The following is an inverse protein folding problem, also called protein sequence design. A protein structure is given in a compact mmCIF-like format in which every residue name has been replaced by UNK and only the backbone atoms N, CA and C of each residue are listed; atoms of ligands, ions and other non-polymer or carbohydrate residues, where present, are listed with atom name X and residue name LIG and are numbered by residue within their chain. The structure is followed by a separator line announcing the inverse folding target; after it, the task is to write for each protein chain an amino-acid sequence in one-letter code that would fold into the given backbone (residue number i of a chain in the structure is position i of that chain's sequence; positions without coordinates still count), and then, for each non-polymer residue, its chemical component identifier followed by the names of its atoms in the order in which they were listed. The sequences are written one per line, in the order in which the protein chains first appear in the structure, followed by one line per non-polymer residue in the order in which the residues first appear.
data_IF_361740652884
#
_entry.id   IF_361740652884
#
_cell.length_a   1.000
_cell.length_b   1.000
_cell.length_c   1.000
_cell.angle_alpha   90.00
_cell.angle_beta   90.00
_cell.angle_gamma   90.00
#
_symmetry.space_group_name_H-M   'P 1'
#
loop_
_entity.id
_entity.type
_entity.pdbx_description
1 polymer ?
#
# COMPACT_ATOMS: atom_id res chain seq x y z
N UNK A 1 1.88 -10.71 -51.83
CA UNK A 1 2.68 -10.93 -50.35
C UNK A 1 3.25 -9.62 -49.80
N UNK A 2 2.42 -8.60 -49.63
CA UNK A 2 3.37 -7.43 -48.68
C UNK A 2 3.63 -8.46 -47.56
N UNK A 3 5.46 -8.11 -47.29
CA UNK A 3 5.86 -7.77 -46.19
C UNK A 3 5.45 -7.04 -45.42
N UNK A 4 4.68 -7.54 -43.49
CA UNK A 4 4.28 -6.69 -42.47
C UNK A 4 5.75 -6.08 -42.41
N UNK A 5 6.03 -4.95 -42.24
CA UNK A 5 7.24 -4.46 -41.29
C UNK A 5 6.68 -4.87 -39.74
N UNK A 6 8.23 -4.84 -39.21
CA UNK A 6 8.03 -5.06 -37.77
C UNK A 6 7.51 -4.36 -37.25
N UNK A 7 6.55 -3.97 -36.45
CA UNK A 7 6.00 -3.29 -35.24
C UNK A 7 6.36 -3.30 -34.67
N UNK A 8 7.63 -3.38 -34.34
CA UNK A 8 8.71 -3.77 -33.18
C UNK A 8 8.13 -2.43 -32.21
N UNK A 9 7.90 -2.21 -30.89
CA UNK A 9 7.82 -1.31 -29.65
C UNK A 9 8.94 -1.26 -28.71
N UNK A 10 9.39 -0.52 -28.07
CA UNK A 10 10.16 -0.12 -27.00
C UNK A 10 9.35 0.62 -25.83
N UNK A 11 9.26 -0.43 -24.78
CA UNK A 11 8.42 0.36 -23.50
C UNK A 11 9.79 0.62 -22.74
N UNK A 12 9.68 1.59 -21.85
CA UNK A 12 10.42 1.94 -20.42
C UNK A 12 9.31 1.80 -19.37
N UNK A 13 9.68 0.29 -18.81
CA UNK A 13 8.74 -0.03 -17.62
C UNK A 13 9.44 0.89 -16.56
N UNK A 14 8.93 1.58 -15.68
CA UNK A 14 9.56 2.30 -14.53
C UNK A 14 8.92 1.72 -12.70
N UNK A 15 9.67 1.08 -12.32
CA UNK A 15 8.94 0.12 -11.14
C UNK A 15 9.96 0.95 -10.33
N UNK A 16 8.81 1.52 -9.34
CA UNK A 16 9.78 2.13 -7.67
C UNK A 16 11.00 3.36 -8.19
N UNK A 17 12.35 2.39 -8.10
CA UNK A 17 13.34 2.74 -8.91
C UNK A 17 14.46 2.19 -9.50
N UNK A 18 13.37 1.15 -10.27
CA UNK A 18 13.73 0.45 -11.25
C UNK A 18 13.52 0.62 -12.60
N UNK A 19 14.56 1.31 -14.09
CA UNK A 19 13.72 1.07 -15.45
C UNK A 19 14.40 -0.10 -16.00
N UNK A 20 13.36 -0.55 -16.01
CA UNK A 20 13.66 -2.12 -17.21
C UNK A 20 13.31 -1.30 -18.76
N UNK A 21 14.10 -1.63 -19.64
CA UNK A 21 13.79 -1.76 -20.90
C UNK A 21 12.91 -3.10 -21.76
N UNK A 22 12.38 -2.97 -21.94
CA UNK A 22 11.40 -4.09 -22.82
C UNK A 22 12.02 -3.58 -24.75
N UNK A 23 11.80 -4.46 -25.32
CA UNK A 23 11.99 -4.55 -26.87
C UNK A 23 10.56 -5.71 -26.82
N UNK A 24 9.41 -5.38 -27.01
CA UNK A 24 8.45 -6.11 -27.87
C UNK A 24 8.50 -6.24 -29.14
N UNK A 25 8.47 -7.44 -29.94
CA UNK A 25 8.75 -8.05 -31.32
C UNK A 25 7.52 -7.61 -32.18
N UNK A 26 6.75 -7.33 -31.30
CA UNK A 26 5.20 -7.13 -32.28
C UNK A 26 4.60 -6.01 -30.77
N UNK A 27 3.48 -5.21 -31.30
CA UNK A 27 2.69 -4.58 -30.80
C UNK A 27 1.67 -5.55 -29.94
N UNK A 28 1.43 -5.68 -28.79
CA UNK A 28 -0.40 -6.30 -27.90
C UNK A 28 -1.45 -6.22 -28.54
N UNK A 29 -2.00 -7.24 -29.23
CA UNK A 29 -2.96 -6.74 -29.04
C UNK A 29 -4.03 -6.30 -28.25
N UNK A 30 -3.98 -6.46 -27.21
CA UNK A 30 -5.08 -5.84 -25.94
C UNK A 30 -4.02 -5.23 -24.51
N UNK A 31 -4.35 -4.25 -23.54
CA UNK A 31 -4.20 -4.21 -22.59
C UNK A 31 -4.06 -5.50 -21.98
N UNK A 32 -4.91 -6.61 -21.95
CA UNK A 32 -4.73 -7.58 -20.96
C UNK A 32 -3.18 -8.14 -21.62
N UNK A 33 -3.19 -8.43 -22.30
CA UNK A 33 -1.85 -9.22 -23.29
C UNK A 33 -0.83 -8.33 -23.19
N UNK A 34 -0.84 -6.98 -22.95
CA UNK A 34 0.62 -6.30 -22.38
C UNK A 34 0.70 -6.25 -21.22
N UNK A 35 -0.32 -6.76 -20.11
CA UNK A 35 -0.34 -6.98 -18.86
C UNK A 35 0.48 -8.44 -18.30
N UNK A 36 0.21 -9.11 -18.95
CA UNK A 36 0.25 -10.62 -19.84
C UNK A 36 2.01 -10.82 -19.89
N UNK A 37 2.10 -10.05 -20.79
CA UNK A 37 4.13 -10.00 -20.93
C UNK A 37 4.55 -9.60 -20.02
N UNK A 38 4.04 -8.37 -19.65
CA UNK A 38 4.89 -7.79 -18.69
C UNK A 38 5.02 -8.38 -17.23
N UNK A 39 3.86 -9.03 -16.74
CA UNK A 39 3.95 -10.47 -15.48
C UNK A 39 5.05 -11.46 -15.88
N UNK A 40 4.82 -12.02 -17.35
CA UNK A 40 6.08 -13.17 -17.70
C UNK A 40 7.44 -11.88 -17.42
N UNK A 41 7.88 -11.23 -18.03
CA UNK A 41 9.25 -10.41 -18.40
C UNK A 41 9.71 -9.90 -16.74
N UNK A 42 9.14 -9.61 -16.18
CA UNK A 42 9.02 -8.88 -14.89
C UNK A 42 9.35 -10.08 -13.82
N UNK A 43 8.76 -11.16 -13.73
CA UNK A 43 8.71 -12.49 -13.20
C UNK A 43 7.82 -11.96 -11.62
N UNK A 44 6.62 -11.01 -12.12
CA UNK A 44 5.97 -10.88 -11.10
C UNK A 44 4.70 -11.68 -11.18
N UNK A 45 4.53 -12.36 -10.08
CA UNK A 45 2.88 -13.28 -9.70
C UNK A 45 1.96 -12.39 -9.27
N UNK A 46 2.25 -11.22 -8.85
CA UNK A 46 1.29 -10.04 -8.54
C UNK A 46 0.30 -9.26 -9.63
N UNK A 47 -0.87 -8.62 -9.13
CA UNK A 47 -1.58 -7.60 -9.67
C UNK A 47 -0.78 -5.93 -9.89
N UNK A 48 -0.97 -5.28 -10.63
CA UNK A 48 -0.12 -4.05 -10.62
C UNK A 48 -0.78 -2.81 -11.45
N UNK A 49 -1.22 -1.73 -10.63
CA UNK A 49 -1.10 -0.60 -11.62
C UNK A 49 -0.22 -0.19 -12.64
N UNK A 50 -0.67 0.10 -14.17
CA UNK A 50 -0.09 0.10 -15.02
C UNK A 50 -0.58 1.99 -15.61
N UNK A 51 0.38 2.81 -15.57
CA UNK A 51 0.06 4.19 -15.87
C UNK A 51 0.99 4.60 -17.49
N UNK A 52 0.51 5.15 -17.92
CA UNK A 52 1.42 5.31 -19.29
C UNK A 52 1.81 6.92 -18.84
N UNK A 53 3.08 7.51 -20.03
CA UNK A 53 3.34 8.70 -19.97
C UNK A 53 3.05 9.32 -21.15
N UNK A 54 2.12 10.07 -20.78
CA UNK A 54 1.04 10.55 -22.48
C UNK A 54 1.69 12.10 -22.82
N UNK A 55 2.49 11.74 -24.10
CA UNK A 55 2.98 13.33 -24.54
C UNK A 55 2.06 14.33 -24.79
N UNK A 56 0.55 14.14 -25.04
CA UNK A 56 -0.07 15.10 -25.25
C UNK A 56 -0.35 15.94 -23.74
N UNK A 57 -0.40 15.52 -22.84
CA UNK A 57 0.01 15.97 -21.29
C UNK A 57 0.87 16.41 -20.77
N UNK A 58 1.79 16.69 -21.86
CA UNK A 58 3.31 17.26 -21.27
C UNK A 58 3.86 16.15 -20.20
N UNK A 59 3.31 14.95 -20.17
CA UNK A 59 4.17 13.78 -19.35
C UNK A 59 3.59 13.41 -18.22
N UNK A 60 2.42 13.63 -18.02
CA UNK A 60 1.62 12.90 -16.97
C UNK A 60 1.93 11.72 -17.42
N UNK A 61 1.55 10.88 -15.71
CA UNK A 61 1.14 9.60 -16.27
C UNK A 61 -0.62 9.33 -15.87
N UNK A 62 -0.86 9.27 -16.82
CA UNK A 62 -2.22 9.02 -16.97
C UNK A 62 -2.51 7.23 -17.08
N UNK A 63 -3.95 6.72 -17.11
CA UNK A 63 -4.18 5.23 -17.16
C UNK A 63 -4.30 5.15 -18.93
N UNK A 64 -3.87 3.71 -19.49
CA UNK A 64 -3.77 3.79 -20.49
C UNK A 64 -5.12 2.53 -20.86
N UNK A 65 -6.00 3.37 -21.81
CA UNK A 65 -7.60 2.52 -21.91
C UNK A 65 -7.50 2.00 -23.31
N UNK A 66 -7.01 2.15 -24.40
CA UNK A 66 -6.14 1.43 -25.21
C UNK A 66 -4.70 1.67 -25.84
N UNK A 67 -4.54 0.52 -26.47
CA UNK A 67 -2.79 0.07 -26.29
C UNK A 67 -2.27 1.24 -27.41
N UNK A 68 -3.66 1.01 -28.87
CA UNK A 68 -3.20 2.21 -29.68
C UNK A 68 -2.58 3.47 -29.27
N UNK A 69 -3.13 3.82 -28.11
CA UNK A 69 -2.41 5.31 -27.60
C UNK A 69 -0.92 5.28 -27.16
N UNK A 70 -0.32 4.16 -26.96
CA UNK A 70 1.08 3.84 -26.97
C UNK A 70 1.97 3.84 -28.12
N UNK A 71 2.93 5.55 -28.27
CA UNK A 71 3.82 5.60 -29.35
C UNK A 71 4.95 4.45 -29.40
N UNK A 72 5.71 4.41 -30.33
CA UNK A 72 6.93 3.03 -30.53
C UNK A 72 7.39 3.00 -29.77
N UNK A 73 7.91 4.46 -28.65
CA UNK A 73 8.64 4.22 -27.58
C UNK A 73 7.71 4.85 -26.62
N UNK A 74 7.26 4.26 -25.69
CA UNK A 74 6.72 4.70 -24.80
C UNK A 74 7.34 4.32 -23.13
N UNK A 75 6.96 5.62 -22.24
CA UNK A 75 7.14 5.07 -20.76
C UNK A 75 5.99 4.80 -20.17
N UNK A 76 6.07 3.67 -19.48
CA UNK A 76 5.31 3.13 -18.28
C UNK A 76 5.77 3.05 -16.94
N UNK A 77 4.62 3.42 -16.27
CA UNK A 77 5.10 3.39 -14.77
C UNK A 77 4.52 2.30 -14.72
N UNK A 78 4.74 0.86 -13.47
CA UNK A 78 4.19 -0.38 -12.64
C UNK A 78 4.12 0.41 -11.65
N UNK A 79 3.23 0.11 -10.64
CA UNK A 79 3.68 0.12 -9.25
C UNK A 79 2.42 -1.00 -8.70
N UNK A 80 3.24 -2.50 -8.35
CA UNK A 80 2.48 -3.23 -7.38
C UNK A 80 1.57 -3.15 -6.90
N UNK A 81 0.65 -3.59 -7.20
CA UNK A 81 -0.67 -3.55 -6.07
C UNK A 81 -0.43 -4.73 -4.91
N UNK A 82 0.10 -4.31 -3.91
CA UNK A 82 -0.25 -5.40 -2.47
C UNK A 82 -1.41 -4.44 -2.14
N UNK A 83 -2.39 -5.14 -2.22
CA UNK A 83 -3.63 -5.27 -1.83
C UNK A 83 -4.65 -3.83 -1.87
N UNK A 84 -3.62 -3.03 -2.27
CA UNK A 84 -4.46 -1.15 -2.14
C UNK A 84 -5.70 -1.78 -3.10
N UNK A 85 -6.58 -1.83 -3.01
CA UNK A 85 -8.37 -1.91 -3.88
C UNK A 85 -8.52 -0.38 -3.79
N UNK A 86 -8.06 -0.19 -5.25
CA UNK A 86 -8.72 1.22 -5.32
C UNK A 86 -9.64 1.45 -5.37
N UNK A 87 -10.03 3.05 -3.76
CA UNK A 87 -10.72 3.86 -3.69
C UNK A 87 -11.12 4.78 -4.75
N UNK A 88 -11.89 5.10 -5.19
CA UNK A 88 -12.74 5.90 -6.17
C UNK A 88 -11.82 6.90 -6.38
N UNK A 89 -11.29 7.60 -7.42
CA UNK A 89 -10.99 8.78 -7.55
C UNK A 89 -11.83 10.13 -7.16
N UNK A 90 -11.46 10.79 -6.01
CA UNK A 90 -11.75 12.00 -5.67
C UNK A 90 -10.27 13.26 -5.72
N UNK A 91 -10.33 13.65 -7.02
CA UNK A 91 -9.49 14.57 -6.86
C UNK A 91 -9.18 15.61 -5.92
N UNK A 92 -8.69 15.49 -4.49
CA UNK A 92 -8.59 16.40 -3.47
C UNK A 92 -7.19 16.53 -2.79
N UNK A 93 -6.69 17.19 -3.98
CA UNK A 93 -5.42 18.46 -3.12
C UNK A 93 -4.40 17.94 -2.31
N UNK A 94 -2.92 17.92 -3.25
CA UNK A 94 -1.80 18.99 -2.66
C UNK A 94 -1.42 17.60 -1.17
N UNK A 95 -0.43 16.94 -1.41
CA UNK A 95 1.08 16.61 -0.50
C UNK A 95 0.75 17.14 0.59
N UNK A 96 0.30 15.72 1.39
CA UNK A 96 0.32 15.51 3.04
C UNK A 96 1.35 13.91 2.81
N UNK A 97 2.31 14.61 2.38
CA UNK A 97 3.83 13.10 2.72
C UNK A 97 4.07 13.44 4.31
N UNK A 98 2.83 13.43 5.32
CA UNK A 98 3.75 13.01 6.80
C UNK A 98 3.90 11.47 6.81
N UNK A 99 5.21 11.36 7.06
CA UNK A 99 5.80 9.92 6.69
C UNK A 99 4.78 9.07 7.87
N UNK A 100 4.19 9.52 8.91
CA UNK A 100 2.99 8.67 9.77
C UNK A 100 1.79 8.65 9.16
N UNK A 101 1.52 8.82 7.89
CA UNK A 101 0.73 7.96 6.95
C UNK A 101 0.85 7.19 5.79
N UNK A 102 2.61 7.20 5.22
CA UNK A 102 3.53 6.47 4.65
C UNK A 102 3.29 4.25 5.04
N UNK A 103 3.29 4.56 7.21
CA UNK A 103 3.71 3.20 7.78
C UNK A 103 2.32 2.74 7.39
N UNK A 104 2.71 1.64 7.44
CA UNK A 104 1.62 0.49 7.00
C UNK A 104 1.03 -0.36 8.30
N UNK A 105 -0.10 -0.43 7.74
CA UNK A 105 -0.70 -1.08 9.41
C UNK A 105 -0.44 -2.44 9.67
N UNK A 106 -0.22 -2.50 10.88
CA UNK A 106 0.43 -4.07 11.45
C UNK A 106 -0.62 -5.30 10.43
N UNK A 107 0.42 -6.36 9.90
CA UNK A 107 -0.76 -7.65 9.20
C UNK A 107 -1.17 -8.11 10.29
N UNK A 108 -1.09 -7.92 11.41
CA UNK A 108 -1.10 -9.47 12.40
C UNK A 108 -1.74 -8.61 13.65
N UNK A 109 -2.44 -9.30 14.85
CA UNK A 109 -2.60 -8.97 15.86
C UNK A 109 -1.92 -7.97 16.77
N UNK A 110 -2.47 -6.99 17.12
CA UNK A 110 -2.18 -6.20 17.68
C UNK A 110 -1.18 -6.12 19.18
N UNK A 111 -0.09 -6.25 19.10
CA UNK A 111 0.97 -6.40 20.22
C UNK A 111 0.37 -4.88 21.26
N UNK A 112 0.20 -5.26 22.68
CA UNK A 112 0.08 -4.56 23.67
C UNK A 112 1.33 -3.75 23.93
N UNK A 113 1.58 -2.74 23.94
CA UNK A 113 2.80 -2.22 24.16
C UNK A 113 3.07 -2.17 26.19
N UNK A 114 4.25 -2.00 26.28
CA UNK A 114 4.62 -1.78 27.70
C UNK A 114 3.90 -0.35 28.03
N UNK A 115 3.65 -0.56 29.49
CA UNK A 115 2.97 0.46 30.13
C UNK A 115 4.00 1.13 30.96
N UNK A 116 3.78 2.65 31.26
CA UNK A 116 4.94 3.41 32.68
C UNK A 116 4.13 2.17 33.96
N UNK A 117 5.41 2.23 34.35
CA UNK A 117 6.16 1.51 35.22
C UNK A 117 5.16 1.13 36.50
N UNK A 118 4.33 2.29 36.91
CA UNK A 118 3.03 2.13 37.96
C UNK A 118 1.88 1.73 37.68
N UNK A 119 1.70 1.78 36.33
CA UNK A 119 0.16 1.09 35.49
C UNK A 119 1.13 -0.45 35.19
N UNK A 120 1.84 -1.30 34.77
CA UNK A 120 2.48 -2.05 34.81
C UNK A 120 2.40 -3.14 36.46
N UNK A 121 2.45 -2.08 37.39
CA UNK A 121 2.55 -2.97 38.59
C UNK A 121 1.53 -2.56 38.78
N UNK A 122 0.79 -1.65 39.07
CA UNK A 122 -0.99 -1.87 39.22
C UNK A 122 -1.65 -3.27 38.92
N UNK A 123 -1.26 -3.19 37.49
CA UNK A 123 -1.91 -4.23 36.16
C UNK A 123 -1.78 -5.93 37.10
N UNK A 124 -0.06 -5.91 37.53
CA UNK A 124 0.27 -6.80 38.13
C UNK A 124 -0.63 -7.43 39.22
N UNK A 125 -0.32 -6.76 40.05
CA UNK A 125 -0.99 -6.78 41.30
C UNK A 125 -2.56 -7.04 41.19
N UNK A 126 -3.27 -6.41 39.84
CA UNK A 126 -5.01 -6.36 40.18
C UNK A 126 -5.04 -8.23 40.04
N UNK A 127 -4.09 -8.71 38.36
CA UNK A 127 -4.24 -9.79 38.13
C UNK A 127 -3.70 -10.99 38.80
N UNK A 128 -2.87 -10.82 40.42
CA UNK A 128 -2.42 -11.57 41.00
C UNK A 128 -3.66 -11.70 42.47
N UNK A 129 -4.15 -10.83 42.52
CA UNK A 129 -5.43 -10.83 43.31
C UNK A 129 -6.63 -11.05 43.04
N UNK A 130 -7.13 -10.89 41.80
CA UNK A 130 -8.25 -11.37 40.87
C UNK A 130 -7.66 -13.05 40.79
N UNK A 131 -6.60 -13.82 40.27
CA UNK A 131 -6.46 -15.03 40.49
C UNK A 131 -7.10 -15.49 42.01
N UNK A 132 -6.38 -14.81 43.42
CA UNK A 132 -6.40 -15.22 44.46
C UNK A 132 -7.98 -15.16 45.03
N UNK A 133 -8.47 -14.25 44.77
CA UNK A 133 -9.69 -13.46 45.52
C UNK A 133 -10.85 -13.43 44.48
N UNK A 134 -11.04 -13.21 43.05
CA UNK A 134 -11.60 -12.76 42.46
C UNK A 134 -11.94 -11.78 42.09
N UNK A 135 -11.29 -10.85 43.04
CA UNK A 135 -11.26 -8.84 43.22
C UNK A 135 -11.58 -8.42 41.61
N UNK A 136 -11.86 -7.61 41.00
CA UNK A 136 -11.96 -7.20 39.90
C UNK A 136 -10.85 -5.84 40.42
N UNK A 137 -10.02 -5.55 39.05
CA UNK A 137 -8.96 -4.24 39.05
C UNK A 137 -9.83 -3.14 38.97
N UNK A 138 -9.53 -2.32 40.09
CA UNK A 138 -10.27 -0.91 39.78
C UNK A 138 -9.22 -0.13 39.60
N UNK A 139 -9.05 0.88 38.26
CA UNK A 139 -8.28 1.62 37.87
C UNK A 139 -8.87 3.06 38.30
N UNK A 140 -7.92 3.81 38.33
CA UNK A 140 -8.86 4.96 38.69
C UNK A 140 -8.60 6.26 37.00
N UNK A 141 -9.02 6.97 37.44
CA UNK A 141 -9.50 8.05 35.97
C UNK A 141 -7.79 8.00 35.30
N UNK A 142 -6.66 8.71 35.99
CA UNK A 142 -5.53 8.77 35.44
C UNK A 142 -5.00 7.70 34.60
N UNK A 143 -5.20 7.27 35.58
CA UNK A 143 -4.41 5.38 35.04
C UNK A 143 -5.00 4.83 33.77
N UNK A 144 -6.44 4.78 33.73
CA UNK A 144 -7.01 4.67 32.37
C UNK A 144 -6.31 5.36 31.45
N UNK A 145 -6.58 6.88 31.76
CA UNK A 145 -5.70 7.83 30.43
C UNK A 145 -4.50 7.34 30.03
N UNK A 146 -3.38 6.99 31.23
CA UNK A 146 -2.31 6.52 31.03
C UNK A 146 -2.38 5.75 30.14
N UNK A 147 -2.64 4.62 30.13
CA UNK A 147 -3.31 3.12 29.49
C UNK A 147 -3.49 3.71 28.21
N UNK A 148 -4.51 4.18 27.88
CA UNK A 148 -5.23 4.88 26.78
C UNK A 148 -4.20 5.58 25.73
N UNK A 149 -3.86 6.57 26.14
CA UNK A 149 -2.50 7.43 25.55
C UNK A 149 -1.29 6.75 25.13
N UNK A 150 -0.90 5.72 25.26
CA UNK A 150 0.18 4.39 25.56
C UNK A 150 -0.40 4.03 24.13
N UNK A 151 -1.13 3.56 24.53
CA UNK A 151 -2.40 2.59 22.98
C UNK A 151 -2.17 3.33 21.80
N UNK A 152 -2.86 4.80 22.40
CA UNK A 152 -3.16 5.60 20.77
C UNK A 152 -1.76 6.11 20.67
N UNK A 153 -0.72 6.23 21.36
CA UNK A 153 0.87 6.59 20.66
C UNK A 153 1.39 5.50 19.88
N UNK A 154 0.82 4.53 20.45
CA UNK A 154 1.66 2.89 19.76
C UNK A 154 0.34 2.86 18.39
N UNK A 155 -0.61 3.08 18.31
CA UNK A 155 -1.27 2.78 16.99
C UNK A 155 -1.01 4.28 15.88
N UNK A 156 -0.74 5.17 16.36
CA UNK A 156 -0.59 6.55 15.33
C UNK A 156 0.55 6.24 15.27
N UNK A 157 1.58 5.46 15.68
CA UNK A 157 3.11 5.17 14.95
C UNK A 157 2.81 4.07 13.87
N UNK A 158 2.61 3.50 13.77
CA UNK A 158 1.82 2.67 12.79
C UNK A 158 0.76 3.55 11.43
N UNK A 159 -0.12 3.42 12.05
CA UNK A 159 -0.80 4.35 11.01
C UNK A 159 -1.59 5.47 12.08
N UNK A 160 -2.19 6.86 11.85
CA UNK A 160 -2.87 7.81 12.02
C UNK A 160 -4.23 7.35 11.92
N UNK A 161 -4.94 7.21 10.75
CA UNK A 161 -6.08 7.21 10.41
C UNK A 161 -6.32 5.47 9.72
N UNK A 162 -5.86 4.17 10.04
CA UNK A 162 -6.11 3.25 9.31
C UNK A 162 -8.09 2.92 8.61
N UNK A 163 -8.26 2.67 7.96
CA UNK A 163 -9.21 2.24 7.15
C UNK A 163 -10.14 0.77 7.79
N UNK A 164 -11.38 0.51 7.96
CA UNK A 164 -12.29 -0.12 8.65
C UNK A 164 -11.73 -1.20 8.09
N UNK A 165 -11.15 -2.04 6.66
CA UNK A 165 -10.42 -2.96 6.59
C UNK A 165 -9.51 -3.05 7.08
N UNK A 166 -8.61 -2.56 7.00
CA UNK A 166 -7.66 -2.50 8.54
C UNK A 166 -7.65 -2.72 9.66
N UNK A 167 -8.55 -2.17 10.52
CA UNK A 167 -9.00 -2.43 11.65
C UNK A 167 -9.51 -3.90 11.73
N UNK A 168 -10.14 -4.59 11.13
CA UNK A 168 -10.79 -5.58 10.51
C UNK A 168 -9.95 -6.52 11.22
N UNK A 169 -8.72 -6.67 10.49
CA UNK A 169 -7.46 -7.37 10.24
C UNK A 169 -6.99 -7.57 11.20
N UNK A 170 -7.13 -7.23 12.38
CA UNK A 170 -6.33 -6.92 13.80
C UNK A 170 -6.94 -7.72 15.17
N UNK A 171 -8.42 -8.07 15.17
CA UNK A 171 -9.56 -8.75 15.61
C UNK A 171 -9.31 -10.44 15.72
#
# INVERSE_FOLDING_TARGET
MAAEAPRNMILRVVESDRVIKLKLDSRPASFDELIKILKEKLEVDCDFNLKYEDPDFDGRLTCLVDIEELPQKSCVHISLTQDSRSVASTDTLSDVSSPERLSRWPPGPFQIPKFPFDIELTLRDGNTEFEKNERLLQLSRDQKHGILENLASTIYSFKAYPSDKEIAMVL
#
